data_IF_815773061459
#
_entry.id   IF_815773061459
#
_cell.length_a   1.000
_cell.length_b   1.000
_cell.length_c   1.000
_cell.angle_alpha   90.00
_cell.angle_beta   90.00
_cell.angle_gamma   90.00
#
_symmetry.space_group_name_H-M   'P 1'
#
loop_
_entity.id
_entity.type
_entity.pdbx_description
1 polymer ?
#
# COMPACT_ATOMS: atom_id res chain seq x y z
N UNK A 1 52.45 31.39 -33.74
CA UNK A 1 53.73 30.72 -33.24
C UNK A 1 53.26 29.24 -32.29
N UNK A 2 52.98 28.09 -32.50
CA UNK A 2 53.19 26.85 -31.99
C UNK A 2 54.46 26.54 -31.27
N UNK A 3 54.07 26.08 -30.32
CA UNK A 3 55.41 25.13 -30.32
C UNK A 3 53.95 23.79 -29.88
N UNK A 4 54.15 22.80 -30.14
CA UNK A 4 54.37 20.82 -30.03
C UNK A 4 54.99 20.51 -28.56
N UNK A 5 54.53 20.17 -28.35
CA UNK A 5 55.26 19.10 -26.62
C UNK A 5 54.84 17.63 -26.99
N UNK A 6 55.46 16.95 -27.21
CA UNK A 6 55.44 15.61 -27.44
C UNK A 6 55.28 14.84 -25.78
N UNK A 7 54.80 13.76 -25.81
CA UNK A 7 55.04 12.23 -25.25
C UNK A 7 55.84 12.16 -23.97
N UNK A 8 55.58 11.47 -22.91
CA UNK A 8 55.78 11.37 -21.81
C UNK A 8 54.68 9.82 -21.38
N UNK A 9 55.04 8.41 -22.07
CA UNK A 9 54.83 7.43 -21.53
C UNK A 9 55.46 6.87 -20.00
N UNK A 10 54.36 6.75 -19.19
CA UNK A 10 54.94 6.16 -18.21
C UNK A 10 53.80 5.19 -17.78
N UNK A 11 54.12 3.72 -17.87
CA UNK A 11 53.24 2.57 -17.31
C UNK A 11 53.16 3.02 -15.68
N UNK A 12 52.01 2.71 -15.10
CA UNK A 12 51.72 2.30 -13.55
C UNK A 12 50.54 1.15 -13.20
N UNK A 13 51.44 0.33 -13.50
CA UNK A 13 50.38 -1.03 -13.09
C UNK A 13 49.27 -1.06 -11.49
N UNK A 14 48.05 -1.18 -11.63
CA UNK A 14 47.53 -2.21 -10.66
C UNK A 14 47.36 -0.75 -9.24
N UNK A 15 46.16 -1.12 -8.91
CA UNK A 15 45.23 -1.15 -7.92
C UNK A 15 44.14 -0.73 -8.17
N UNK A 16 42.72 -1.73 -7.45
CA UNK A 16 41.56 -1.36 -7.34
C UNK A 16 40.62 -2.30 -8.24
N UNK A 17 40.50 -3.59 -8.53
CA UNK A 17 39.27 -4.09 -8.47
C UNK A 17 38.47 -3.54 -7.42
N UNK A 18 37.60 -2.52 -7.92
CA UNK A 18 36.15 -2.61 -6.65
C UNK A 18 35.48 -3.22 -7.58
N UNK A 19 35.01 -4.50 -6.83
CA UNK A 19 33.71 -5.48 -7.28
C UNK A 19 32.37 -4.43 -7.43
N UNK A 20 32.06 -4.58 -8.88
CA UNK A 20 30.92 -4.07 -9.25
C UNK A 20 30.22 -5.94 -9.15
N UNK A 21 29.47 -5.81 -7.62
CA UNK A 21 28.69 -6.80 -7.05
C UNK A 21 27.45 -7.16 -8.50
N UNK A 22 27.79 -7.84 -9.83
CA UNK A 22 26.72 -8.33 -10.61
C UNK A 22 25.53 -9.02 -9.82
N UNK A 23 24.33 -8.12 -9.78
CA UNK A 23 23.59 -8.67 -9.02
C UNK A 23 22.62 -9.72 -10.02
N UNK A 24 22.72 -11.29 -9.41
CA UNK A 24 21.82 -12.58 -10.36
C UNK A 24 20.70 -11.87 -10.63
N UNK A 25 20.37 -12.33 -12.18
CA UNK A 25 18.84 -12.02 -12.78
C UNK A 25 18.44 -12.78 -11.76
N UNK A 26 17.27 -12.12 -11.55
CA UNK A 26 16.11 -12.43 -11.29
C UNK A 26 15.27 -13.34 -12.15
N UNK A 27 15.48 -14.93 -12.45
CA UNK A 27 14.35 -15.73 -13.20
C UNK A 27 13.35 -15.53 -12.54
N UNK A 28 12.52 -15.24 -13.28
CA UNK A 28 10.72 -15.61 -13.01
C UNK A 28 10.94 -16.88 -12.92
N UNK A 29 10.55 -17.43 -11.63
CA UNK A 29 10.05 -19.17 -11.55
C UNK A 29 8.76 -18.69 -11.54
N UNK A 30 7.78 -18.88 -12.33
CA UNK A 30 6.45 -19.17 -11.93
C UNK A 30 6.10 -20.62 -11.40
N UNK A 31 6.11 -20.71 -10.43
CA UNK A 31 5.85 -21.65 -9.49
C UNK A 31 4.99 -21.14 -8.01
N UNK A 32 3.98 -21.06 -8.34
CA UNK A 32 2.96 -20.53 -7.06
C UNK A 32 2.94 -21.32 -6.51
N UNK A 33 3.97 -21.50 -5.40
CA UNK A 33 3.61 -22.15 -4.12
C UNK A 33 3.25 -21.45 -3.15
N UNK A 34 2.09 -22.21 -2.31
CA UNK A 34 1.44 -21.10 -1.30
C UNK A 34 2.27 -20.34 -0.20
N UNK A 35 2.01 -19.43 0.05
CA UNK A 35 3.15 -18.39 1.04
C UNK A 35 2.99 -19.43 2.41
N UNK A 36 4.03 -20.10 2.94
CA UNK A 36 4.09 -20.77 4.83
C UNK A 36 4.18 -19.72 5.70
N UNK A 37 3.63 -20.42 6.84
CA UNK A 37 3.46 -19.47 7.77
C UNK A 37 4.75 -20.21 8.97
N UNK A 38 5.24 -19.30 9.47
CA UNK A 38 6.93 -19.52 10.48
C UNK A 38 6.42 -18.73 11.69
N UNK A 39 6.23 -18.79 12.78
CA UNK A 39 5.94 -18.23 14.23
C UNK A 39 7.46 -19.00 14.82
N UNK A 40 8.03 -17.85 15.69
CA UNK A 40 9.32 -17.94 16.79
C UNK A 40 10.19 -16.84 17.04
N UNK A 41 10.76 -17.18 18.00
CA UNK A 41 11.32 -16.36 18.87
C UNK A 41 12.87 -15.89 17.81
N UNK A 42 12.60 -14.72 18.17
CA UNK A 42 14.05 -14.10 17.10
C UNK A 42 15.79 -14.60 18.41
N UNK A 43 16.33 -15.16 18.05
CA UNK A 43 17.59 -15.93 18.78
C UNK A 43 18.82 -14.87 18.92
N UNK A 44 18.52 -15.11 16.95
CA UNK A 44 20.06 -13.92 16.98
C UNK A 44 19.61 -13.11 15.55
N UNK A 45 19.87 -11.60 15.61
CA UNK A 45 20.55 -11.29 14.31
C UNK A 45 21.71 -11.50 13.74
N UNK A 46 21.99 -12.15 12.58
CA UNK A 46 23.48 -12.14 11.97
C UNK A 46 23.57 -11.18 11.14
N UNK A 47 22.79 -11.11 10.64
CA UNK A 47 23.32 -9.69 9.58
C UNK A 47 21.59 -8.78 9.63
N UNK A 48 22.21 -7.15 9.25
CA UNK A 48 20.98 -6.37 8.89
C UNK A 48 21.84 -5.20 8.03
N UNK A 49 20.93 -4.67 6.98
CA UNK A 49 21.61 -3.58 6.35
C UNK A 49 19.80 -2.54 6.88
N UNK A 50 20.15 -1.68 6.96
CA UNK A 50 19.03 -0.30 7.32
C UNK A 50 18.68 0.48 6.32
N UNK A 51 19.69 0.19 5.52
CA UNK A 51 19.68 1.11 4.53
C UNK A 51 17.97 0.16 3.18
N UNK A 52 18.56 -0.80 3.23
CA UNK A 52 17.81 -1.71 2.25
C UNK A 52 16.81 -2.70 3.20
N UNK A 53 16.52 -2.17 4.52
CA UNK A 53 15.62 -2.78 5.37
C UNK A 53 16.12 -4.22 5.48
N UNK A 54 16.93 -4.96 4.88
CA UNK A 54 17.17 -6.34 4.79
C UNK A 54 17.81 -6.72 5.84
N UNK A 55 17.18 -7.99 6.28
CA UNK A 55 18.34 -8.55 7.38
C UNK A 55 18.12 -10.43 7.66
N UNK A 56 19.06 -11.34 8.34
CA UNK A 56 19.35 -12.32 8.31
C UNK A 56 18.90 -12.40 9.63
N UNK A 57 18.22 -13.45 10.23
CA UNK A 57 17.66 -13.57 12.00
C UNK A 57 17.72 -15.23 11.75
N UNK A 58 18.56 -15.58 12.94
CA UNK A 58 18.36 -16.33 13.56
C UNK A 58 17.07 -17.20 14.11
N UNK A 59 15.84 -17.66 13.86
CA UNK A 59 14.85 -17.99 14.22
C UNK A 59 14.26 -18.79 15.17
N UNK A 60 14.21 -18.96 16.30
CA UNK A 60 13.82 -20.30 17.21
C UNK A 60 12.56 -20.90 17.16
N UNK A 61 12.44 -21.78 15.87
CA UNK A 61 11.12 -22.38 15.97
C UNK A 61 10.28 -23.43 16.92
N UNK A 62 9.34 -23.31 17.37
CA UNK A 62 8.31 -24.39 18.01
C UNK A 62 8.81 -25.55 17.60
N UNK A 63 9.00 -27.04 18.38
CA UNK A 63 9.22 -27.94 17.49
C UNK A 63 10.24 -28.46 16.75
N UNK A 64 11.31 -27.51 16.36
CA UNK A 64 12.63 -27.71 15.64
C UNK A 64 13.66 -27.40 16.43
N UNK A 65 14.53 -28.46 16.37
CA UNK A 65 16.28 -28.40 17.65
C UNK A 65 16.60 -27.65 17.15
N UNK A 66 17.06 -27.12 15.84
CA UNK A 66 17.82 -25.46 15.65
C UNK A 66 17.03 -24.93 14.87
N UNK A 67 18.16 -23.60 14.95
CA UNK A 67 16.82 -22.20 14.96
C UNK A 67 16.91 -22.30 12.97
N UNK A 68 15.71 -21.80 12.42
CA UNK A 68 15.70 -21.57 11.24
C UNK A 68 16.35 -20.08 10.65
N UNK A 69 16.86 -20.24 9.41
CA UNK A 69 17.48 -19.15 9.20
C UNK A 69 16.61 -18.51 8.18
N UNK A 70 16.51 -16.83 8.89
CA UNK A 70 15.40 -16.26 8.05
C UNK A 70 15.98 -14.87 7.51
N UNK A 71 15.51 -14.78 6.12
CA UNK A 71 15.75 -13.30 5.36
C UNK A 71 14.61 -12.37 4.81
N UNK A 72 15.30 -11.82 4.80
CA UNK A 72 13.94 -10.19 4.68
C UNK A 72 13.61 -9.39 4.85
N UNK A 73 12.67 -8.62 4.63
CA UNK A 73 12.80 -6.96 5.54
C UNK A 73 12.78 -7.22 7.13
N UNK A 74 13.77 -7.62 7.67
CA UNK A 74 13.68 -8.20 9.10
C UNK A 74 14.75 -6.92 9.66
N UNK A 75 14.89 -5.49 9.15
CA UNK A 75 15.95 -5.15 9.71
C UNK A 75 15.72 -4.13 11.03
N UNK A 76 14.65 -3.89 11.24
CA UNK A 76 13.69 -3.22 12.71
C UNK A 76 13.78 -4.39 13.89
N UNK A 77 14.27 -5.75 13.14
CA UNK A 77 13.44 -6.85 14.76
C UNK A 77 14.81 -7.10 15.21
N UNK A 78 14.45 -7.27 16.32
CA UNK A 78 15.26 -7.00 17.89
C UNK A 78 16.05 -8.54 18.06
N UNK A 79 16.43 -8.77 19.30
CA UNK A 79 16.36 -10.16 19.81
C UNK A 79 15.48 -10.45 20.73
N UNK A 80 14.90 -11.34 20.93
CA UNK A 80 14.05 -12.17 21.94
C UNK A 80 12.37 -12.03 21.55
N UNK A 81 12.32 -10.89 20.28
CA UNK A 81 10.86 -10.95 19.69
C UNK A 81 10.26 -12.06 19.30
N UNK A 82 9.11 -12.04 19.59
CA UNK A 82 8.06 -13.69 18.80
C UNK A 82 7.68 -12.93 17.77
N UNK A 83 7.84 -13.22 16.24
CA UNK A 83 7.36 -13.02 15.03
C UNK A 83 6.78 -14.34 14.82
N UNK A 84 5.89 -13.59 14.03
CA UNK A 84 5.04 -14.59 12.91
C UNK A 84 5.32 -14.21 11.70
N UNK A 85 5.10 -15.04 10.54
CA UNK A 85 6.43 -14.70 9.39
C UNK A 85 5.19 -15.38 8.24
N UNK A 86 5.16 -15.21 7.18
CA UNK A 86 4.67 -15.40 6.07
C UNK A 86 5.61 -15.34 5.53
N UNK A 87 6.31 -15.97 4.39
CA UNK A 87 6.85 -16.92 2.94
C UNK A 87 7.35 -18.05 2.34
N UNK A 88 8.56 -18.14 2.07
CA UNK A 88 8.40 -19.16 1.10
C UNK A 88 9.79 -19.78 1.67
N UNK A 89 10.09 -21.42 1.87
CA UNK A 89 11.17 -21.74 2.16
C UNK A 89 12.29 -22.05 0.03
N UNK A 90 13.30 -21.56 0.40
CA UNK A 90 14.30 -21.32 -0.80
C UNK A 90 15.38 -21.91 -0.30
N UNK A 91 15.93 -23.00 -1.37
CA UNK A 91 17.71 -23.05 -1.04
C UNK A 91 18.49 -22.32 -1.44
N UNK A 92 19.64 -21.31 -0.88
CA UNK A 92 20.04 -20.86 -1.15
C UNK A 92 21.35 -21.38 -1.58
N UNK A 93 22.46 -21.35 -2.71
CA UNK A 93 23.63 -22.31 -2.82
C UNK A 93 25.08 -22.61 -2.35
N UNK A 94 24.59 -21.00 -1.49
CA UNK A 94 25.89 -20.84 -0.32
C UNK A 94 25.49 -21.04 0.82
N UNK A 95 24.09 -20.84 1.16
CA UNK A 95 23.99 -20.46 2.44
C UNK A 95 22.81 -21.68 2.41
N UNK A 96 22.69 -22.60 2.01
CA UNK A 96 21.81 -23.74 1.92
C UNK A 96 20.21 -23.41 2.47
N UNK A 97 19.09 -24.22 3.46
CA UNK A 97 18.05 -24.07 2.83
C UNK A 97 17.63 -22.48 4.10
N UNK A 98 16.84 -21.73 3.50
CA UNK A 98 16.70 -20.28 4.40
C UNK A 98 14.79 -20.39 4.39
N UNK A 99 13.97 -19.37 4.74
CA UNK A 99 13.13 -19.10 4.67
C UNK A 99 12.80 -17.55 4.30
N UNK A 100 12.57 -17.35 3.32
CA UNK A 100 12.66 -15.88 2.15
C UNK A 100 11.14 -15.53 3.28
N UNK A 101 11.13 -14.19 3.64
CA UNK A 101 10.01 -13.75 4.34
C UNK A 101 9.29 -12.93 3.20
N UNK A 102 8.38 -13.38 3.08
CA UNK A 102 7.20 -12.06 2.09
C UNK A 102 6.76 -10.48 2.98
N UNK A 103 6.06 -11.03 4.45
CA UNK A 103 5.81 -10.26 5.70
C UNK A 103 5.69 -10.42 7.07
N UNK A 104 5.82 -10.03 7.62
CA UNK A 104 5.72 -10.69 9.20
C UNK A 104 5.24 -9.26 10.43
N UNK A 105 5.05 -9.90 11.58
CA UNK A 105 4.57 -9.07 12.49
C UNK A 105 4.77 -9.67 13.76
N UNK A 106 5.36 -8.71 14.92
CA UNK A 106 5.57 -9.18 16.18
C UNK A 106 4.70 -9.31 16.52
N UNK A 107 4.72 -10.63 17.18
CA UNK A 107 2.86 -11.27 18.44
C UNK A 107 1.95 -10.30 19.13
N UNK A 108 3.58 -9.12 19.48
CA UNK A 108 2.78 -8.37 20.13
C UNK A 108 4.09 -6.71 20.13
N UNK A 109 3.21 -5.86 20.32
CA UNK A 109 4.45 -4.41 20.45
C UNK A 109 5.09 -4.98 21.51
N UNK A 110 6.20 -4.54 21.46
CA UNK A 110 7.91 -5.15 22.47
C UNK A 110 8.17 -3.80 23.25
N UNK A 111 7.56 -2.98 22.38
CA UNK A 111 7.68 -0.95 23.50
C UNK A 111 6.74 -1.07 24.26
N UNK A 112 7.00 -0.16 25.39
CA UNK A 112 5.68 0.32 26.16
C UNK A 112 4.77 1.21 25.33
N UNK A 113 6.07 2.12 24.90
CA UNK A 113 5.10 3.38 24.02
C UNK A 113 3.91 2.91 22.72
N UNK A 114 4.70 1.56 22.41
CA UNK A 114 3.68 0.91 21.15
C UNK A 114 2.26 0.26 22.06
N UNK A 115 2.66 -0.24 22.77
CA UNK A 115 1.64 -1.02 23.75
C UNK A 115 0.70 0.08 24.05
N UNK A 116 0.98 1.49 24.64
CA UNK A 116 -0.44 2.54 25.19
C UNK A 116 -0.58 2.58 23.77
N UNK A 117 0.26 3.23 21.98
CA UNK A 117 -0.53 3.58 21.53
C UNK A 117 -1.55 2.49 20.98
N UNK A 118 -1.63 1.50 20.71
CA UNK A 118 -1.93 0.18 20.63
C UNK A 118 -3.46 0.36 20.97
N UNK A 119 -3.42 -0.01 22.84
CA UNK A 119 -4.68 0.29 24.11
C UNK A 119 -5.35 1.48 23.68
N UNK A 120 -4.81 2.24 23.24
CA UNK A 120 -5.25 3.93 22.52
C UNK A 120 -6.28 3.92 21.82
N UNK A 121 -5.83 2.89 21.11
CA UNK A 121 -6.14 2.87 19.25
C UNK A 121 -7.86 3.22 19.05
N UNK A 122 -8.67 2.61 20.48
CA UNK A 122 -10.17 2.13 20.50
C UNK A 122 -10.60 0.56 20.15
N UNK A 123 -9.55 -0.19 19.67
CA UNK A 123 -9.72 -1.54 19.24
C UNK A 123 -10.19 -1.86 20.63
N UNK A 124 -9.86 -2.08 21.80
CA UNK A 124 -10.66 -2.99 22.82
C UNK A 124 -11.41 -1.72 23.40
N UNK A 125 -12.78 -2.26 23.15
CA UNK A 125 -13.95 -1.64 23.87
C UNK A 125 -13.63 -1.62 25.32
N UNK A 126 -13.86 0.18 26.13
CA UNK A 126 -13.24 0.02 27.82
C UNK A 126 -11.92 0.56 27.94
N UNK A 127 -11.15 0.72 26.89
CA UNK A 127 -9.68 1.16 27.16
C UNK A 127 -9.50 2.46 25.76
N UNK A 128 -10.09 3.41 26.87
CA UNK A 128 -9.45 4.93 26.13
C UNK A 128 -7.81 5.15 26.39
N UNK A 129 -7.85 6.34 25.81
CA UNK A 129 -6.00 7.21 26.09
C UNK A 129 -5.68 7.12 27.45
N UNK A 130 -6.52 7.48 28.39
CA UNK A 130 -5.88 7.52 29.63
C UNK A 130 -5.77 6.79 30.68
N UNK A 131 -7.01 5.35 30.41
CA UNK A 131 -6.70 4.11 30.52
C UNK A 131 -5.60 3.70 30.45
N UNK A 132 -5.25 3.39 29.40
CA UNK A 132 -4.49 2.70 27.89
C UNK A 132 -2.52 2.97 28.88
N UNK A 133 -2.51 4.95 28.63
CA UNK A 133 -1.75 4.98 29.87
C UNK A 133 -1.33 4.22 31.28
N UNK A 134 -2.16 4.40 31.69
CA UNK A 134 -2.29 3.85 33.81
C UNK A 134 -2.30 2.28 33.27
N UNK A 135 -2.61 1.44 32.43
CA UNK A 135 -2.54 0.17 32.42
C UNK A 135 -0.68 -0.30 31.68
N UNK A 136 -0.31 0.89 30.82
CA UNK A 136 0.92 0.47 30.96
C UNK A 136 1.92 1.58 31.84
N UNK A 137 1.42 2.14 32.47
CA UNK A 137 2.69 2.81 33.75
C UNK A 137 2.59 2.15 34.82
N UNK A 138 1.63 0.61 35.01
CA UNK A 138 1.28 0.54 36.37
C UNK A 138 2.17 -1.54 35.57
N UNK A 139 2.50 -1.89 34.31
CA UNK A 139 2.54 -3.10 33.99
C UNK A 139 3.12 -3.11 33.50
N UNK A 140 3.92 -1.75 32.60
CA UNK A 140 4.94 -1.52 31.77
C UNK A 140 4.64 -2.42 30.42
N UNK A 141 5.98 -3.48 30.20
CA UNK A 141 5.96 -4.46 28.64
C UNK A 141 5.36 -5.58 28.95
N UNK A 142 4.34 -6.14 30.17
CA UNK A 142 3.28 -6.69 30.75
C UNK A 142 2.44 -7.37 30.61
N UNK A 143 1.68 -5.79 29.77
CA UNK A 143 0.36 -5.13 30.22
C UNK A 143 -0.43 -5.75 29.05
N UNK A 144 -0.04 -6.43 27.77
CA UNK A 144 -0.98 -7.24 26.81
C UNK A 144 -0.82 -8.68 27.64
N UNK A 145 -0.14 -9.14 28.04
CA UNK A 145 0.65 -10.52 28.57
C UNK A 145 -0.87 -10.26 29.88
N UNK A 146 -0.83 -9.44 30.56
CA UNK A 146 -1.33 -9.68 31.78
C UNK A 146 -3.28 -9.60 31.60
N UNK A 147 -3.86 -8.63 30.18
CA UNK A 147 -4.48 -8.86 29.82
C UNK A 147 -5.43 -9.73 29.00
N UNK A 148 -4.37 -10.66 28.37
CA UNK A 148 -4.77 -12.20 27.84
C UNK A 148 -4.63 -13.38 28.69
N UNK A 149 -3.43 -13.79 29.47
CA UNK A 149 -3.20 -14.39 30.81
C UNK A 149 -3.74 -13.90 31.52
N UNK A 150 -4.05 -12.89 32.52
CA UNK A 150 -4.55 -12.89 33.96
C UNK A 150 -5.00 -11.81 33.89
N UNK A 151 -6.50 -11.45 33.27
CA UNK A 151 -6.98 -10.71 33.46
C UNK A 151 -7.79 -10.22 34.83
N UNK A 152 -8.00 -10.57 36.08
CA UNK A 152 -8.10 -10.38 37.21
C UNK A 152 -7.34 -9.48 37.68
N UNK A 153 -5.91 -9.13 37.29
CA UNK A 153 -4.89 -8.29 38.10
C UNK A 153 -5.33 -6.76 37.54
N UNK A 154 -6.03 -6.67 36.12
CA UNK A 154 -5.93 -5.53 35.39
C UNK A 154 -7.09 -4.83 36.48
N UNK A 155 -7.62 -4.88 37.49
CA UNK A 155 -8.76 -4.58 38.96
C UNK A 155 -7.81 -3.63 39.34
N UNK A 156 -6.32 -4.22 39.41
CA UNK A 156 -4.83 -3.81 40.21
C UNK A 156 -4.98 -1.79 39.90
N UNK A 157 -5.82 -1.78 38.58
CA UNK A 157 -5.33 -0.11 37.92
C UNK A 157 -6.63 0.39 38.25
N UNK A 158 -6.35 1.33 39.14
CA UNK A 158 -7.54 2.48 39.33
C UNK A 158 -8.50 2.97 37.99
N UNK A 159 -9.65 2.67 38.20
CA UNK A 159 -10.95 2.61 37.14
C UNK A 159 -10.98 1.35 36.28
N UNK A 160 -10.15 0.39 37.18
CA UNK A 160 -10.78 -0.48 36.09
C UNK A 160 -11.43 -1.76 37.87
N UNK A 161 -12.88 -1.65 37.51
CA UNK A 161 -13.41 -2.82 38.73
C UNK A 161 -13.74 -4.12 37.45
N UNK A 162 -14.46 -4.78 38.30
CA UNK A 162 -14.93 -6.29 38.04
C UNK A 162 -16.06 -5.82 36.59
N UNK A 163 -16.54 -5.41 36.55
CA UNK A 163 -17.71 -5.34 35.55
C UNK A 163 -16.70 -5.24 33.87
N UNK A 164 -16.01 -4.12 34.45
CA UNK A 164 -14.95 -3.38 33.14
C UNK A 164 -14.07 -4.30 32.63
N UNK A 165 -13.26 -5.26 33.80
CA UNK A 165 -12.17 -6.30 33.48
C UNK A 165 -12.84 -7.41 32.93
N UNK A 166 -14.50 -7.40 33.32
CA UNK A 166 -15.04 -8.77 32.50
C UNK A 166 -15.73 -8.52 30.74
N UNK A 167 -15.73 -6.84 30.29
CA UNK A 167 -15.86 -6.51 29.43
C UNK A 167 -14.55 -6.64 28.34
N UNK A 168 -13.35 -5.95 29.06
CA UNK A 168 -12.19 -6.15 28.94
C UNK A 168 -11.22 -7.60 28.38
N UNK A 169 -11.77 -8.39 29.01
CA UNK A 169 -11.34 -10.19 28.92
C UNK A 169 -12.25 -10.33 27.96
N UNK A 170 -13.37 -10.19 27.38
CA UNK A 170 -14.63 -10.29 26.58
C UNK A 170 -14.44 -10.11 24.83
N UNK A 171 -13.83 -8.71 25.28
CA UNK A 171 -13.48 -8.33 23.79
C UNK A 171 -12.24 -7.91 23.76
N UNK A 172 -11.43 -8.73 24.29
CA UNK A 172 -9.84 -9.13 24.15
C UNK A 172 -10.09 -10.36 23.07
N UNK A 173 -10.75 -11.50 23.76
CA UNK A 173 -10.91 -12.59 23.39
C UNK A 173 -11.41 -12.52 21.66
N UNK A 174 -12.39 -11.94 21.51
CA UNK A 174 -13.83 -11.46 20.29
C UNK A 174 -12.74 -10.84 19.22
N UNK A 175 -11.89 -9.98 19.42
CA UNK A 175 -10.95 -9.47 17.89
C UNK A 175 -9.21 -9.87 18.09
N UNK A 176 -9.09 -11.13 18.97
CA UNK A 176 -7.76 -11.88 18.45
C UNK A 176 -7.12 -11.39 16.92
N UNK A 177 -8.23 -11.93 16.19
CA UNK A 177 -7.51 -11.89 14.58
C UNK A 177 -7.65 -10.22 14.37
N UNK A 178 -8.41 -9.51 14.29
CA UNK A 178 -7.97 -7.89 13.82
C UNK A 178 -6.88 -7.47 14.35
N UNK A 179 -6.83 -7.85 16.19
CA UNK A 179 -5.31 -7.39 16.88
C UNK A 179 -4.24 -7.31 15.75
N UNK A 180 -3.94 -9.26 15.41
CA UNK A 180 -3.16 -9.68 14.86
C UNK A 180 -3.00 -9.04 13.45
N UNK A 181 -3.98 -8.68 12.79
CA UNK A 181 -3.48 -8.21 11.00
C UNK A 181 -3.36 -6.42 11.65
N UNK A 182 -4.16 -5.88 12.33
CA UNK A 182 -3.62 -4.39 12.87
C UNK A 182 -1.76 -4.08 13.06
N UNK A 183 -1.52 -5.60 14.12
CA UNK A 183 -0.08 -5.41 14.25
C UNK A 183 0.68 -5.46 13.28
N UNK A 184 0.58 -6.93 12.46
CA UNK A 184 0.98 -6.81 11.02
C UNK A 184 1.04 -5.39 10.11
N UNK A 185 -0.09 -4.97 10.00
CA UNK A 185 -0.15 -3.70 9.45
C UNK A 185 1.05 -2.44 10.03
N UNK A 186 1.06 -2.07 10.93
CA UNK A 186 1.41 -1.38 12.01
C UNK A 186 3.23 -1.49 11.77
N UNK A 187 3.42 -3.18 11.76
CA UNK A 187 5.06 -3.26 11.13
C UNK A 187 5.27 -3.26 10.15
N UNK A 188 4.31 -3.24 8.95
CA UNK A 188 4.93 -2.58 7.71
C UNK A 188 4.90 -0.68 7.53
N UNK A 189 4.51 -0.61 8.47
CA UNK A 189 4.50 1.25 8.87
C UNK A 189 3.61 2.00 8.40
N UNK A 190 2.44 1.20 8.50
CA UNK A 190 0.88 1.60 8.29
C UNK A 190 0.49 2.33 9.84
N UNK A 191 0.11 3.50 9.53
CA UNK A 191 -0.06 4.17 10.75
C UNK A 191 -1.79 3.47 11.29
N UNK A 192 -1.74 3.54 12.57
CA UNK A 192 -2.96 2.78 12.93
C UNK A 192 -4.29 3.12 12.18
N UNK A 193 -4.85 4.98 12.29
CA UNK A 193 -5.76 4.75 11.57
C UNK A 193 -5.78 4.66 9.86
N UNK A 194 -5.10 4.46 9.53
CA UNK A 194 -5.37 3.51 8.07
C UNK A 194 -5.20 2.04 8.14
N UNK A 195 -4.43 1.29 8.94
CA UNK A 195 -4.37 -0.07 9.34
C UNK A 195 -5.95 -0.24 9.75
N UNK A 196 -6.57 0.38 10.10
CA UNK A 196 -8.16 0.36 10.53
C UNK A 196 -8.98 0.16 9.91
N UNK A 197 -8.94 1.33 8.43
CA UNK A 197 -9.39 1.06 7.09
C UNK A 197 -9.45 0.03 6.54
N UNK A 198 -8.30 0.19 6.17
CA UNK A 198 -7.70 -1.44 5.20
C UNK A 198 -8.16 -2.64 6.25
N UNK A 199 -8.06 -2.94 7.22
CA UNK A 199 -8.79 -3.90 7.94
C UNK A 199 -10.38 -4.16 7.97
N UNK A 200 -10.50 -2.80 7.90
CA UNK A 200 -12.45 -2.61 7.97
C UNK A 200 -12.81 -3.03 6.26
N UNK A 201 -12.03 -2.75 5.27
CA UNK A 201 -12.65 -2.81 3.77
C UNK A 201 -11.93 -4.20 3.61
N UNK A 202 -10.97 -5.04 4.03
CA UNK A 202 -10.61 -6.36 4.01
C UNK A 202 -10.12 -7.54 4.75
N UNK A 203 -10.40 -7.15 6.01
CA UNK A 203 -10.78 -8.61 7.14
C UNK A 203 -9.60 -8.81 7.47
N UNK A 204 -9.28 -10.36 7.18
CA UNK A 204 -8.20 -11.10 7.46
C UNK A 204 -7.34 -11.36 6.17
N UNK A 205 -7.43 -10.87 4.98
CA UNK A 205 -6.80 -10.23 3.90
C UNK A 205 -6.18 -8.78 3.98
N UNK A 206 -6.44 -8.15 4.80
CA UNK A 206 -5.74 -7.00 4.89
C UNK A 206 -4.41 -7.02 4.91
N UNK A 207 -3.28 -7.93 4.86
CA UNK A 207 -2.02 -7.86 5.14
C UNK A 207 -1.85 -8.90 3.99
N UNK A 208 -1.96 -9.39 3.11
CA UNK A 208 -2.42 -10.56 1.91
C UNK A 208 -2.10 -9.40 0.83
N UNK A 209 -3.45 -8.22 1.27
CA UNK A 209 -3.70 -7.21 0.10
C UNK A 209 -2.08 -6.12 0.02
N UNK A 210 -1.98 -5.95 1.26
CA UNK A 210 -0.77 -4.77 1.63
C UNK A 210 0.27 -5.40 0.78
N UNK A 211 0.93 -6.91 1.00
CA UNK A 211 1.89 -6.67 0.62
C UNK A 211 2.36 -7.55 -0.73
N UNK A 212 1.26 -8.04 -1.24
CA UNK A 212 1.11 -8.28 -2.65
C UNK A 212 0.87 -6.95 -3.69
N UNK A 213 -0.05 -6.35 -3.68
CA UNK A 213 -0.65 -5.25 -3.88
C UNK A 213 -0.91 -4.13 -3.40
N UNK A 214 -0.43 -3.10 -3.12
CA UNK A 214 -0.73 -1.84 -1.93
C UNK A 214 -1.56 -1.54 -2.56
N UNK A 215 -1.27 -1.14 -4.54
CA UNK A 215 -1.91 -0.40 -5.23
C UNK A 215 -3.29 -0.71 -5.08
N UNK A 216 -3.80 -1.59 -4.68
CA UNK A 216 -5.65 -2.16 -4.78
C UNK A 216 -5.90 -1.14 -3.54
N UNK A 217 -5.38 -0.50 -2.64
CA UNK A 217 -5.27 0.31 -1.49
C UNK A 217 -6.05 1.32 -1.98
N UNK A 218 -5.22 2.22 -2.79
CA UNK A 218 -5.64 3.46 -3.69
C UNK A 218 -6.90 3.37 -4.05
N UNK A 219 -7.42 2.21 -4.91
CA UNK A 219 -8.97 1.89 -5.62
C UNK A 219 -10.02 1.85 -5.06
N UNK A 220 -10.29 1.13 -3.93
CA UNK A 220 -10.96 0.82 -3.02
C UNK A 220 -11.31 1.54 -1.43
N UNK A 221 -10.39 2.30 -0.90
CA UNK A 221 -10.04 3.21 0.70
C UNK A 221 -10.13 4.30 0.17
N UNK A 222 -11.14 5.16 0.43
CA UNK A 222 -11.40 6.56 0.18
C UNK A 222 -10.02 7.37 1.15
N UNK A 223 -9.82 8.31 0.07
CA UNK A 223 -8.19 9.05 1.34
C UNK A 223 -7.22 8.25 1.19
N UNK A 224 -7.10 7.27 0.92
CA UNK A 224 -5.45 6.56 0.42
C UNK A 224 -5.40 6.14 -0.89
N UNK A 225 -4.40 7.63 -1.43
CA UNK A 225 -4.23 7.84 -2.99
C UNK A 225 -2.84 7.33 -3.09
N UNK A 226 -2.81 6.70 -4.29
CA UNK A 226 -1.47 6.53 -5.22
C UNK A 226 -0.60 6.77 -4.42
N UNK A 227 0.60 8.25 -3.91
CA UNK A 227 1.32 8.50 -3.51
C UNK A 227 2.21 7.41 -1.74
N UNK A 228 0.52 7.43 -1.34
CA UNK A 228 0.67 6.51 -0.13
C UNK A 228 0.79 4.87 -0.28
N UNK A 229 -0.05 4.38 -1.34
CA UNK A 229 0.13 2.80 -1.96
C UNK A 229 1.49 3.33 -2.47
N UNK A 230 2.18 3.86 -3.20
CA UNK A 230 3.52 3.79 -3.59
C UNK A 230 4.66 3.83 -2.75
N UNK A 231 4.69 4.76 -1.62
CA UNK A 231 5.28 4.69 -0.12
C UNK A 231 5.79 3.25 0.48
N UNK A 232 4.51 2.83 0.93
CA UNK A 232 4.31 1.57 1.12
C UNK A 232 5.02 0.27 0.25
N UNK A 233 4.81 0.45 -1.06
CA UNK A 233 5.56 -0.42 -1.63
C UNK A 233 6.71 -0.56 -1.97
N UNK A 234 7.05 0.77 -1.82
CA UNK A 234 8.83 0.76 -1.48
C UNK A 234 9.26 0.70 -0.16
N UNK A 235 8.36 0.69 0.81
CA UNK A 235 9.04 -0.03 1.73
C UNK A 235 9.16 -1.66 2.20
N UNK A 236 8.17 -2.33 1.54
CA UNK A 236 7.89 -3.54 1.08
C UNK A 236 9.06 -3.96 0.39
N UNK A 237 9.78 -3.00 -0.43
CA UNK A 237 10.86 -3.40 -1.71
C UNK A 237 10.21 -4.51 -2.87
N UNK A 238 9.07 -4.07 -2.95
CA UNK A 238 7.95 -4.67 -4.22
C UNK A 238 9.45 -4.07 -5.51
N UNK A 239 8.83 -5.01 -6.44
CA UNK A 239 9.17 -4.48 -8.19
C UNK A 239 8.77 -3.42 -8.89
N UNK A 240 9.51 -2.30 -8.97
CA UNK A 240 9.16 -1.03 -9.25
C UNK A 240 8.70 -1.12 -10.38
N UNK A 241 8.70 -1.90 -11.41
CA UNK A 241 8.18 -2.75 -12.63
C UNK A 241 6.97 -3.34 -12.89
N UNK A 242 6.29 -3.39 -11.59
CA UNK A 242 5.07 -4.20 -11.77
C UNK A 242 3.46 -3.77 -12.71
N UNK A 243 3.13 -3.81 -13.11
CA UNK A 243 1.92 -3.69 -13.97
C UNK A 243 0.89 -3.03 -13.01
N UNK A 244 0.74 -3.44 -12.13
CA UNK A 244 0.01 -2.80 -10.67
C UNK A 244 0.74 -1.10 -10.74
N UNK A 245 1.57 -1.00 -10.36
CA UNK A 245 2.38 0.27 -10.31
C UNK A 245 2.17 0.87 -11.07
N UNK A 246 2.86 0.56 -12.33
CA UNK A 246 2.50 1.36 -13.57
C UNK A 246 0.94 1.90 -14.10
N UNK A 247 0.06 0.70 -14.05
CA UNK A 247 -0.98 1.14 -14.10
C UNK A 247 -1.85 2.33 -13.08
N UNK A 248 -1.69 2.11 -11.70
CA UNK A 248 -1.89 2.88 -10.62
C UNK A 248 -1.23 4.20 -10.65
N UNK A 249 0.06 4.81 -11.43
CA UNK A 249 0.47 5.50 -11.15
C UNK A 249 -0.13 6.57 -12.56
N UNK A 250 -0.34 5.60 -14.06
CA UNK A 250 -1.26 6.43 -14.90
C UNK A 250 -2.89 7.16 -14.87
N UNK A 251 -3.19 6.36 -14.16
CA UNK A 251 -4.52 6.53 -13.69
C UNK A 251 -4.31 7.60 -12.89
N UNK A 252 -3.64 7.59 -11.58
CA UNK A 252 -3.12 8.65 -10.79
C UNK A 252 -3.31 10.23 -11.58
N UNK A 253 -2.42 9.89 -12.61
CA UNK A 253 -1.97 11.24 -13.13
C UNK A 253 -3.17 11.75 -14.34
N UNK A 254 -4.10 10.76 -14.82
CA UNK A 254 -5.29 11.16 -15.36
C UNK A 254 -6.16 11.70 -14.30
N UNK A 255 -6.19 10.80 -13.20
CA UNK A 255 -7.20 11.99 -12.05
C UNK A 255 -6.30 13.25 -11.30
N UNK A 256 -5.56 13.72 -11.38
CA UNK A 256 -4.98 14.50 -11.12
C UNK A 256 -5.01 15.72 -12.25
N UNK A 257 -4.79 15.64 -13.63
CA UNK A 257 -5.18 16.36 -14.36
C UNK A 257 -6.54 16.74 -14.68
N UNK A 258 -7.12 15.62 -14.44
CA UNK A 258 -8.23 15.39 -14.64
C UNK A 258 -9.61 16.69 -13.42
N UNK A 259 -8.85 16.95 -12.36
CA UNK A 259 -9.00 17.64 -11.19
C UNK A 259 -8.21 18.75 -11.80
N UNK A 260 -7.28 19.01 -12.27
CA UNK A 260 -7.42 20.79 -13.35
C UNK A 260 -8.52 21.31 -14.45
N UNK A 261 -8.96 19.86 -14.87
CA UNK A 261 -9.76 20.84 -15.89
C UNK A 261 -9.93 19.81 -17.11
N UNK A 262 -9.05 19.13 -17.32
CA UNK A 262 -8.81 18.07 -18.39
C UNK A 262 -9.24 17.19 -18.63
N UNK A 263 -10.30 17.12 -19.67
CA UNK A 263 -11.01 16.04 -20.26
C UNK A 263 -10.19 15.07 -20.67
N UNK A 264 -9.82 15.27 -21.38
CA UNK A 264 -8.15 14.17 -21.82
C UNK A 264 -6.69 14.95 -21.78
N UNK A 265 -5.86 13.94 -21.95
CA UNK A 265 -4.78 13.89 -21.70
C UNK A 265 -3.85 13.72 -22.86
N UNK A 266 -3.13 14.46 -23.61
CA UNK A 266 -2.15 13.70 -24.92
C UNK A 266 -1.13 12.64 -24.27
N UNK A 267 -1.10 11.30 -25.10
CA UNK A 267 -0.38 10.30 -24.65
C UNK A 267 0.92 10.62 -24.52
N UNK A 268 1.75 11.44 -25.12
CA UNK A 268 3.00 11.83 -25.03
C UNK A 268 3.20 12.38 -23.91
N UNK A 269 2.34 13.42 -23.39
CA UNK A 269 2.54 14.34 -22.12
C UNK A 269 1.88 13.01 -21.37
N UNK A 270 0.95 12.41 -21.05
CA UNK A 270 0.76 11.34 -19.76
C UNK A 270 2.34 10.80 -20.04
N UNK A 271 2.62 10.38 -20.29
CA UNK A 271 3.95 9.36 -20.72
C UNK A 271 5.13 9.55 -20.36
N UNK A 272 5.01 10.99 -20.46
CA UNK A 272 6.61 11.16 -20.10
C UNK A 272 6.34 11.94 -18.67
N UNK A 273 4.95 12.41 -18.07
CA UNK A 273 5.17 12.78 -16.56
C UNK A 273 4.84 11.89 -16.12
N UNK A 274 4.51 10.70 -16.31
CA UNK A 274 4.39 9.27 -15.95
C UNK A 274 5.89 8.48 -16.13
N UNK A 275 6.81 8.71 -16.69
CA UNK A 275 8.13 8.42 -16.51
C UNK A 275 8.93 9.01 -15.56
N UNK A 276 8.93 10.38 -15.33
CA UNK A 276 8.79 11.13 -14.09
C UNK A 276 8.82 11.11 -12.67
N UNK A 277 7.14 10.67 -12.69
CA UNK A 277 6.98 10.68 -11.18
C UNK A 277 7.39 9.18 -11.08
N UNK A 278 7.41 7.57 -11.63
CA UNK A 278 7.89 6.65 -11.06
C UNK A 278 8.86 6.49 -11.48
N UNK A 279 9.82 7.20 -12.05
CA UNK A 279 11.46 7.04 -12.63
C UNK A 279 11.31 5.52 -12.80
N UNK A 280 11.06 5.43 -14.24
CA UNK A 280 10.42 3.88 -15.18
C UNK A 280 10.96 4.30 -16.05
N UNK A 281 11.57 3.30 -17.13
CA UNK A 281 11.60 3.43 -18.69
C UNK A 281 10.11 3.57 -19.47
N UNK A 282 10.28 4.36 -20.26
CA UNK A 282 8.89 4.59 -21.48
C UNK A 282 8.27 3.09 -21.70
N UNK A 283 9.37 2.00 -22.11
CA UNK A 283 8.47 1.05 -22.87
C UNK A 283 7.41 0.12 -22.09
N UNK A 284 7.60 -0.25 -21.28
CA UNK A 284 6.61 -0.70 -20.05
C UNK A 284 5.70 -0.05 -19.73
N UNK A 285 5.35 1.35 -19.72
CA UNK A 285 4.25 2.43 -19.64
C UNK A 285 3.26 1.65 -20.85
N UNK A 286 4.20 2.22 -22.10
CA UNK A 286 3.10 1.77 -23.17
C UNK A 286 2.34 0.96 -23.42
N UNK A 287 3.24 -0.20 -22.57
CA UNK A 287 2.53 -1.74 -22.69
C UNK A 287 1.28 -1.45 -21.71
N UNK A 288 1.76 -1.15 -20.62
CA UNK A 288 0.49 -0.98 -19.27
C UNK A 288 -0.62 -0.30 -19.91
N UNK A 289 -0.62 1.28 -20.25
CA UNK A 289 -1.32 1.70 -21.35
C UNK A 289 -2.11 1.32 -22.12
N UNK A 290 -1.82 0.59 -23.35
CA UNK A 290 -2.37 -0.63 -24.08
C UNK A 290 -3.35 -1.80 -23.06
N UNK A 291 -2.76 -2.04 -22.02
CA UNK A 291 -3.52 -3.23 -21.34
C UNK A 291 -4.51 -2.32 -20.51
N UNK A 292 -4.51 -1.35 -20.33
CA UNK A 292 -5.57 -0.37 -19.97
C UNK A 292 -6.82 -0.26 -20.68
N UNK A 293 -6.56 0.29 -21.58
CA UNK A 293 -7.52 0.27 -23.01
C UNK A 293 -8.08 -1.03 -22.91
N UNK A 294 -7.34 -2.41 -23.38
CA UNK A 294 -8.07 -3.79 -23.40
C UNK A 294 -8.56 -3.67 -22.39
N UNK A 295 -8.29 -3.70 -21.00
CA UNK A 295 -9.29 -3.66 -19.92
C UNK A 295 -10.78 -2.45 -20.02
N UNK A 296 -10.96 -1.68 -20.63
CA UNK A 296 -12.00 -0.47 -20.77
C UNK A 296 -11.55 0.57 -19.48
N UNK A 297 -10.53 0.85 -19.08
CA UNK A 297 -10.17 1.23 -17.74
C UNK A 297 -10.09 2.95 -18.58
N UNK A 298 -9.31 3.21 -20.01
CA UNK A 298 -9.24 4.01 -20.27
C UNK A 298 -9.15 3.97 -22.07
N UNK A 299 -9.55 5.00 -22.52
CA UNK A 299 -9.93 5.13 -24.30
C UNK A 299 -8.80 6.23 -24.77
N UNK A 300 -8.25 5.30 -25.87
CA UNK A 300 -7.37 6.25 -27.12
C UNK A 300 -8.00 6.31 -28.31
N UNK A 301 -8.34 7.55 -28.60
CA UNK A 301 -8.92 7.85 -29.79
C UNK A 301 -7.68 8.29 -30.46
N UNK A 302 -7.30 8.58 -31.82
CA UNK A 302 -7.06 9.46 -32.69
C UNK A 302 -7.79 10.58 -32.58
N UNK A 303 -7.22 11.66 -32.37
CA UNK A 303 -7.60 12.90 -32.57
C UNK A 303 -6.63 13.71 -33.32
N UNK A 304 -6.88 14.80 -34.22
CA UNK A 304 -6.25 15.53 -35.27
C UNK A 304 -4.40 16.09 -34.57
N UNK A 305 -4.59 16.55 -33.11
CA UNK A 305 -3.59 16.53 -32.90
C UNK A 305 -2.73 15.45 -32.25
N UNK A 306 -2.83 14.29 -32.52
CA UNK A 306 -2.33 12.50 -32.06
C UNK A 306 -3.33 12.15 -31.27
N UNK A 307 -2.59 11.13 -30.57
CA UNK A 307 -3.63 9.80 -29.49
C UNK A 307 -3.84 10.54 -28.15
N UNK A 308 -4.90 10.50 -27.93
CA UNK A 308 -5.59 11.92 -26.86
C UNK A 308 -5.93 10.31 -25.91
N UNK A 309 -5.77 10.27 -24.13
CA UNK A 309 -5.89 8.92 -23.17
C UNK A 309 -7.25 9.82 -22.50
N UNK A 310 -8.39 8.87 -22.88
CA UNK A 310 -8.98 9.65 -21.82
C UNK A 310 -9.19 8.41 -20.55
N UNK A 311 -10.19 8.80 -19.26
CA UNK A 311 -10.52 7.71 -18.28
C UNK A 311 -12.00 7.59 -19.34
N UNK A 312 -12.72 6.40 -19.23
CA UNK A 312 -13.75 6.08 -19.96
C UNK A 312 -14.97 6.53 -19.37
N UNK A 313 -15.45 7.02 -17.95
CA UNK A 313 -16.49 8.46 -17.49
C UNK A 313 -16.60 9.43 -18.49
N UNK A 314 -15.45 9.67 -19.01
CA UNK A 314 -15.38 11.65 -19.21
C UNK A 314 -15.29 11.30 -20.80
N UNK A 315 -14.69 9.88 -21.29
CA UNK A 315 -15.27 9.94 -22.79
C UNK A 315 -16.36 9.74 -22.85
N UNK A 316 -16.98 9.20 -21.97
CA UNK A 316 -18.73 8.59 -22.70
C UNK A 316 -19.69 10.27 -22.30
N UNK A 317 -18.92 10.74 -21.44
CA UNK A 317 -19.84 12.01 -21.26
C UNK A 317 -19.45 12.92 -22.03
N UNK A 318 -18.77 13.45 -22.84
CA UNK A 318 -18.13 13.62 -24.05
C UNK A 318 -18.54 13.37 -25.15
N UNK A 319 -18.53 12.27 -25.67
CA UNK A 319 -19.28 11.93 -26.55
C UNK A 319 -20.75 11.73 -26.66
N UNK A 320 -21.39 11.50 -25.12
CA UNK A 320 -22.92 11.51 -25.35
C UNK A 320 -23.14 13.00 -25.11
N UNK A 321 -22.65 13.94 -24.63
CA UNK A 321 -23.25 15.37 -24.90
C UNK A 321 -23.09 15.85 -26.31
N UNK A 322 -21.77 15.03 -26.96
CA UNK A 322 -21.98 15.55 -28.42
C UNK A 322 -22.90 15.18 -29.35
N UNK A 323 -23.82 13.64 -28.95
CA UNK A 323 -24.48 13.20 -29.34
C UNK A 323 -26.18 13.90 -29.02
N UNK A 324 -25.91 14.66 -28.09
CA UNK A 324 -27.45 15.39 -27.85
C UNK A 324 -26.99 16.30 -28.32
N UNK A 325 -25.99 17.06 -28.48
CA UNK A 325 -25.91 18.61 -29.05
C UNK A 325 -26.37 18.14 -30.47
N UNK A 326 -26.20 17.43 -31.10
CA UNK A 326 -25.85 16.71 -32.46
C UNK A 326 -27.45 16.12 -33.07
N UNK A 327 -28.40 15.67 -32.23
CA UNK A 327 -29.71 15.39 -32.29
C UNK A 327 -30.18 17.09 -32.73
N UNK A 328 -29.95 18.02 -31.25
CA UNK A 328 -30.56 18.74 -30.90
C UNK A 328 -30.67 20.21 -32.33
N UNK A 329 -29.03 19.74 -32.96
CA UNK A 329 -29.42 20.84 -34.32
C UNK A 329 -29.32 20.14 -35.32
N UNK A 330 -29.23 18.79 -35.63
CA UNK A 330 -30.32 18.03 -36.89
C UNK A 330 -31.66 17.66 -36.65
N UNK A 331 -32.55 18.03 -35.09
CA UNK A 331 -33.91 18.14 -34.99
C UNK A 331 -34.26 19.06 -36.18
N UNK A 332 -34.87 18.92 -37.82
CA UNK A 332 -35.48 19.52 -38.35
C UNK A 332 -36.97 20.48 -37.46
N UNK A 333 -37.02 21.44 -37.38
CA UNK A 333 -37.93 22.41 -36.58
C UNK A 333 -39.28 21.60 -36.96
N UNK A 334 -40.19 21.01 -36.51
CA UNK A 334 -41.75 21.26 -36.11
C UNK A 334 -41.66 21.38 -35.12
N UNK A 335 -41.15 22.44 -34.44
CA UNK A 335 -41.72 22.79 -32.90
C UNK A 335 -43.08 23.55 -33.24
N UNK A 336 -44.50 23.15 -32.94
CA UNK A 336 -45.74 23.71 -32.21
C UNK A 336 -45.30 25.45 -31.92
N UNK A 337 -45.61 26.22 -32.56
CA UNK A 337 -45.57 27.61 -31.62
C UNK A 337 -45.27 27.59 -30.38
N UNK A 338 -44.28 27.83 -29.66
CA UNK A 338 -44.17 27.13 -28.11
C UNK A 338 -44.99 28.68 -27.57
N UNK A 339 -46.07 28.60 -26.98
CA UNK A 339 -46.32 29.64 -26.27
C UNK A 339 -45.76 30.03 -24.91
N UNK A 340 -44.35 30.63 -24.67
CA UNK A 340 -43.60 30.87 -24.22
C UNK A 340 -44.22 31.29 -22.48
N UNK A 341 -45.22 31.98 -22.83
CA UNK A 341 -46.20 32.07 -21.22
C UNK A 341 -46.58 31.01 -20.81
N UNK A 342 -47.64 30.40 -21.58
CA UNK A 342 -47.62 29.04 -21.16
C UNK A 342 -46.87 27.72 -20.41
N UNK A 343 -45.65 27.40 -21.36
CA UNK A 343 -44.70 26.82 -21.00
C UNK A 343 -43.96 27.67 -19.23
N UNK A 344 -43.78 28.64 -18.77
CA UNK A 344 -43.52 29.60 -18.20
C UNK A 344 -44.25 29.36 -17.07
N UNK A 345 -45.85 29.77 -17.19
CA UNK A 345 -46.92 29.75 -16.21
C UNK A 345 -46.72 27.68 -15.51
N UNK A 346 -46.76 26.86 -16.86
CA UNK A 346 -46.73 25.19 -16.09
C UNK A 346 -45.55 25.41 -15.49
N UNK A 347 -44.39 26.12 -15.90
CA UNK A 347 -43.07 25.48 -15.02
C UNK A 347 -43.38 25.89 -13.44
N UNK A 348 -43.73 27.22 -13.22
CA UNK A 348 -44.43 28.31 -12.16
C UNK A 348 -44.55 27.03 -11.40
N UNK A 349 -46.37 27.03 -11.93
CA UNK A 349 -47.06 25.67 -11.20
C UNK A 349 -46.11 25.04 -10.70
N UNK A 350 -45.65 23.63 -11.53
CA UNK A 350 -45.26 22.57 -11.25
C UNK A 350 -44.17 22.55 -10.18
N UNK A 351 -43.23 23.53 -10.38
CA UNK A 351 -41.95 23.89 -9.11
C UNK A 351 -42.54 24.89 -7.87
N UNK A 352 -43.71 25.35 -7.67
CA UNK A 352 -44.23 26.17 -7.06
C UNK A 352 -43.19 27.59 -6.76
N UNK A 353 -42.73 27.70 -8.11
CA UNK A 353 -41.36 29.20 -8.45
C UNK A 353 -42.68 30.07 -8.99
N UNK A 354 -41.64 31.59 -8.49
CA UNK A 354 -42.24 32.44 -9.31
C UNK A 354 -40.70 33.25 -9.44
N UNK A 355 -41.21 33.47 -11.27
CA UNK A 355 -40.30 34.35 -11.62
C UNK A 355 -40.34 35.90 -11.47
N UNK A 356 -39.45 36.78 -11.25
CA UNK A 356 -39.54 38.33 -11.28
C UNK A 356 -39.59 38.67 -12.70
#
# INVERSE_FOLDING_TARGET
GVPKLELGNQKNENFGGALAQTRPPLTPDSTSHPLETLEGTVERLTFADPASHYAVVRLRVRGRRQPATVVGPLAAVKEGEQLHLKGRYEVHPKWGEQFRVVWWYAVLPATVAGIEKYLASGLIKGIGPELAQRLVAHFGAETLTVIGEAPERLTEVSGIGPKKMDQIRRDWQTHKAAREVLVALQGLGVGMAMATKIYQQYGDQAVEVVTTNPYQLALDIHGLGFLTADRLAGRLNLDPLTPARLAAGLLHLLDTMGGEGHVYVPEEVLLSRTEELLQVPRPPLVNTLEDLARAGRVVLPELPAGRAVYKRPAWLAETGVAQSLGRLVTAVGGHPPLHIEDLITQVQRQRSLTLA
#
